data_IF_321214389859
#
_entry.id   IF_321214389859
#
_cell.length_a   1.000
_cell.length_b   1.000
_cell.length_c   1.000
_cell.angle_alpha   90.00
_cell.angle_beta   90.00
_cell.angle_gamma   90.00
#
_symmetry.space_group_name_H-M   'P 1'
#
loop_
_entity.id
_entity.type
_entity.pdbx_description
1 polymer ?
#
# COMPACT_ATOMS: atom_id res chain seq x y z
N UNK A 1 -32.17 27.63 3.69
CA UNK A 1 -32.31 29.21 4.25
C UNK A 1 -30.75 29.19 4.58
N UNK A 2 -30.05 29.77 4.02
CA UNK A 2 -28.29 30.08 4.42
C UNK A 2 -28.42 30.59 5.44
N UNK A 3 -27.31 30.46 6.61
CA UNK A 3 -27.35 31.23 7.87
C UNK A 3 -26.54 32.41 7.49
N UNK A 4 -26.39 33.62 7.96
CA UNK A 4 -25.30 34.50 7.61
C UNK A 4 -23.87 34.29 8.14
N UNK A 5 -23.66 33.13 8.82
CA UNK A 5 -22.00 31.86 9.20
C UNK A 5 -21.74 31.82 8.00
N UNK A 6 -22.23 30.77 6.87
CA UNK A 6 -22.25 30.02 5.92
C UNK A 6 -21.96 30.96 4.57
N UNK A 7 -22.70 32.08 4.47
CA UNK A 7 -22.93 32.53 3.91
C UNK A 7 -21.27 33.69 3.76
N UNK A 8 -20.67 34.05 4.77
CA UNK A 8 -19.22 34.82 4.87
C UNK A 8 -17.99 33.46 4.71
N UNK A 9 -18.55 32.45 5.10
CA UNK A 9 -17.21 31.03 4.78
C UNK A 9 -17.47 31.21 3.22
N UNK A 10 -18.60 30.89 2.25
CA UNK A 10 -18.67 30.73 0.97
C UNK A 10 -18.18 31.72 -0.17
N UNK A 11 -17.91 33.35 0.80
CA UNK A 11 -17.47 35.08 0.44
C UNK A 11 -15.75 34.73 0.45
N UNK A 12 -15.42 34.45 1.16
CA UNK A 12 -13.88 34.05 1.72
C UNK A 12 -13.40 33.35 0.70
N UNK A 13 -14.46 32.15 0.43
CA UNK A 13 -13.64 30.67 -0.50
C UNK A 13 -13.75 31.35 -1.84
N UNK A 14 -14.72 31.97 -2.46
CA UNK A 14 -14.79 32.79 -3.82
C UNK A 14 -13.68 33.76 -4.07
N UNK A 15 -13.68 34.71 -2.93
CA UNK A 15 -12.08 35.77 -3.34
C UNK A 15 -10.66 35.39 -3.37
N UNK A 16 -10.75 34.23 -2.28
CA UNK A 16 -9.61 33.20 -2.49
C UNK A 16 -9.52 32.42 -3.75
N UNK A 17 -10.57 31.89 -4.35
CA UNK A 17 -10.29 31.41 -5.62
C UNK A 17 -10.31 32.04 -6.96
N UNK A 18 -10.40 33.43 -6.82
CA UNK A 18 -10.22 34.61 -8.14
C UNK A 18 -8.92 34.31 -8.51
N UNK A 19 -7.83 34.47 -8.12
CA UNK A 19 -6.63 34.09 -8.86
C UNK A 19 -6.28 32.91 -9.62
N UNK A 20 -7.15 32.03 -9.31
CA UNK A 20 -7.18 30.70 -10.48
C UNK A 20 -7.49 30.62 -11.44
N UNK A 21 -8.11 31.40 -11.92
CA UNK A 21 -9.18 31.49 -13.52
C UNK A 21 -10.45 30.15 -13.28
N UNK A 22 -10.44 29.24 -12.07
CA UNK A 22 -11.26 28.51 -12.24
C UNK A 22 -12.60 28.60 -11.93
N UNK A 23 -13.65 27.61 -12.90
CA UNK A 23 -15.00 27.77 -12.97
C UNK A 23 -15.35 26.84 -11.62
N UNK A 24 -16.56 27.89 -10.98
CA UNK A 24 -16.90 27.40 -10.09
C UNK A 24 -17.77 25.99 -9.43
N UNK A 25 -18.37 25.96 -10.90
CA UNK A 25 -19.08 24.40 -10.67
C UNK A 25 -17.71 23.01 -10.90
N UNK A 26 -16.85 23.71 -11.71
CA UNK A 26 -15.94 22.50 -11.27
C UNK A 26 -15.01 22.81 -10.05
N UNK A 27 -15.06 23.54 -9.33
CA UNK A 27 -14.94 23.62 -7.90
C UNK A 27 -15.72 22.52 -7.15
N UNK A 28 -16.97 22.79 -7.03
CA UNK A 28 -17.76 22.20 -6.10
C UNK A 28 -17.68 20.47 -6.90
N UNK A 29 -17.98 20.73 -8.07
CA UNK A 29 -17.64 19.00 -8.35
C UNK A 29 -16.74 18.28 -8.05
N UNK A 30 -15.70 18.45 -7.89
CA UNK A 30 -14.58 17.69 -7.05
C UNK A 30 -14.86 18.02 -5.15
N UNK A 31 -15.06 18.91 -5.03
CA UNK A 31 -15.21 18.88 -3.12
C UNK A 31 -16.35 18.65 -2.56
N UNK A 32 -17.45 18.54 -3.38
CA UNK A 32 -18.95 17.97 -2.92
C UNK A 32 -18.73 16.58 -2.47
N UNK A 33 -17.84 15.66 -3.15
CA UNK A 33 -18.01 14.41 -2.84
C UNK A 33 -18.17 13.85 -1.60
N UNK A 34 -18.81 12.65 -1.41
CA UNK A 34 -18.43 12.34 0.16
C UNK A 34 -17.84 11.77 0.62
N UNK A 35 -16.45 11.93 -0.18
CA UNK A 35 -15.36 11.50 -0.15
C UNK A 35 -14.30 12.53 -0.14
N UNK A 36 -13.51 13.31 1.43
CA UNK A 36 -12.55 14.02 1.42
C UNK A 36 -11.58 14.55 0.36
N UNK A 37 -11.40 15.45 0.07
CA UNK A 37 -10.46 16.00 -1.34
C UNK A 37 -8.87 15.87 -1.07
N UNK A 38 -8.43 14.87 -1.46
CA UNK A 38 -6.77 15.35 -2.42
C UNK A 38 -6.01 14.81 -1.66
N UNK A 39 -5.89 12.98 -2.10
CA UNK A 39 -4.16 12.47 -2.20
C UNK A 39 -3.35 13.49 -2.53
N UNK A 40 -3.38 15.19 -2.49
CA UNK A 40 -2.71 16.40 -2.80
C UNK A 40 -2.36 16.98 -1.56
N UNK A 41 -0.71 17.16 -1.07
CA UNK A 41 -0.43 18.10 -0.61
C UNK A 41 0.29 19.36 -1.29
N UNK A 42 -0.23 20.50 -1.26
CA UNK A 42 0.99 21.48 -2.32
C UNK A 42 1.26 21.03 -3.77
N UNK A 43 0.16 20.91 -4.65
CA UNK A 43 0.24 19.78 -5.76
C UNK A 43 1.14 19.24 -6.06
N UNK A 44 1.62 18.31 -4.52
CA UNK A 44 2.41 16.88 -4.72
C UNK A 44 1.42 15.70 -4.57
N UNK A 45 1.91 14.63 -4.45
CA UNK A 45 1.22 13.67 -3.65
C UNK A 45 1.42 13.62 -2.02
N UNK A 46 0.52 13.88 -1.44
CA UNK A 46 0.53 13.35 0.29
C UNK A 46 1.24 12.26 0.15
N UNK A 47 2.21 12.16 1.08
CA UNK A 47 2.98 11.37 1.23
C UNK A 47 3.03 11.06 2.83
N UNK A 48 2.05 10.47 3.62
CA UNK A 48 2.12 10.51 5.12
C UNK A 48 3.17 9.45 5.53
N UNK A 49 4.04 9.92 6.52
CA UNK A 49 4.69 9.34 7.06
C UNK A 49 4.77 8.32 8.10
N UNK A 50 2.97 8.00 8.26
CA UNK A 50 2.80 6.48 8.20
C UNK A 50 1.93 6.20 7.46
N UNK A 51 1.89 4.58 7.10
CA UNK A 51 0.14 4.48 6.40
C UNK A 51 -0.84 4.46 6.87
N UNK A 52 -1.06 4.07 8.25
CA UNK A 52 -1.96 4.36 9.34
C UNK A 52 -2.49 5.74 9.41
N UNK A 53 -2.15 7.15 9.17
CA UNK A 53 -2.23 8.34 9.20
C UNK A 53 -3.45 8.45 8.20
N UNK A 54 -3.81 7.84 6.97
CA UNK A 54 -4.64 7.58 5.77
C UNK A 54 -5.84 7.09 6.55
N UNK A 55 -5.79 5.62 7.69
CA UNK A 55 -6.89 4.75 8.78
C UNK A 55 -7.93 6.09 9.01
N UNK A 56 -7.39 7.36 9.60
CA UNK A 56 -8.06 8.51 9.97
C UNK A 56 -9.00 9.09 9.01
N UNK A 57 -8.69 9.38 8.42
CA UNK A 57 -9.69 9.77 6.70
C UNK A 57 -10.36 8.91 6.26
N UNK A 58 -10.59 7.61 6.54
CA UNK A 58 -11.41 6.06 6.22
C UNK A 58 -12.71 5.92 7.50
N UNK A 59 -13.86 6.23 7.57
CA UNK A 59 -14.84 5.91 8.40
C UNK A 59 -15.11 4.44 8.51
N UNK A 60 -14.68 3.60 9.06
CA UNK A 60 -15.38 2.12 9.32
C UNK A 60 -16.74 2.46 9.70
N UNK A 61 -17.41 1.90 8.53
CA UNK A 61 -18.63 0.85 8.73
C UNK A 61 -18.54 -0.02 10.18
N UNK A 62 -19.23 -0.14 10.91
CA UNK A 62 -18.75 -1.74 11.57
C UNK A 62 -19.37 -2.47 11.03
N UNK A 63 -17.96 -3.87 11.05
CA UNK A 63 -18.56 -5.06 10.05
C UNK A 63 -20.12 -5.43 10.33
N UNK A 64 -20.70 -5.84 9.45
CA UNK A 64 -21.93 -6.35 9.84
C UNK A 64 -20.85 -7.79 9.68
N UNK A 65 -21.70 -9.29 10.12
CA UNK A 65 -21.63 -10.07 10.97
C UNK A 65 -20.91 -10.99 9.59
N UNK A 66 -19.71 -11.15 9.49
CA UNK A 66 -19.15 -11.47 8.41
C UNK A 66 -18.57 -13.26 8.90
N UNK A 67 -19.86 -13.68 8.07
CA UNK A 67 -19.68 -15.43 8.35
C UNK A 67 -19.45 -15.72 6.88
N UNK A 68 -18.29 -16.19 7.08
CA UNK A 68 -17.43 -17.26 5.71
C UNK A 68 -17.32 -16.10 4.51
N UNK A 69 -15.58 -15.71 4.80
CA UNK A 69 -15.38 -15.68 3.80
C UNK A 69 -14.73 -16.48 2.80
N UNK A 70 -15.40 -16.70 1.38
CA UNK A 70 -14.96 -17.78 0.23
C UNK A 70 -13.30 -18.06 0.21
N UNK A 71 -12.53 -16.68 0.07
CA UNK A 71 -11.36 -16.27 -0.50
C UNK A 71 -10.69 -15.54 0.10
N UNK A 72 -9.69 -15.36 0.40
CA UNK A 72 -8.26 -14.21 1.21
C UNK A 72 -7.47 -14.26 -0.33
N UNK A 73 -7.08 -12.87 -0.29
CA UNK A 73 -6.18 -12.06 -1.54
C UNK A 73 -4.97 -11.91 0.06
N UNK A 74 -4.08 -12.23 -0.61
CA UNK A 74 -2.86 -11.50 -0.02
C UNK A 74 -1.85 -10.86 -0.91
N UNK A 75 -1.15 -9.65 -0.15
CA UNK A 75 0.08 -8.95 -0.99
C UNK A 75 1.50 -10.33 -0.39
N UNK A 76 1.54 -10.89 -1.11
CA UNK A 76 3.27 -11.91 -1.74
C UNK A 76 4.26 -11.25 -0.73
N UNK A 77 4.49 -9.86 -1.10
CA UNK A 77 5.73 -9.17 -0.69
C UNK A 77 5.71 -9.01 0.76
N UNK A 78 4.27 -8.30 1.29
CA UNK A 78 4.35 -8.88 2.49
C UNK A 78 3.93 -9.54 3.74
N UNK A 79 3.68 -10.84 3.04
CA UNK A 79 3.82 -11.81 3.96
C UNK A 79 5.21 -12.50 3.75
N UNK A 80 6.12 -12.21 2.74
CA UNK A 80 7.34 -12.82 3.09
C UNK A 80 8.39 -11.96 3.73
N UNK A 81 7.69 -10.96 4.02
CA UNK A 81 8.37 -9.83 4.85
C UNK A 81 7.91 -10.58 6.79
N UNK A 82 7.00 -10.36 6.52
CA UNK A 82 6.32 -10.69 7.69
C UNK A 82 7.28 -11.91 8.08
N UNK A 83 7.89 -12.76 7.64
CA UNK A 83 8.80 -13.84 7.96
C UNK A 83 10.51 -13.76 7.44
N UNK A 84 10.90 -13.74 8.65
CA UNK A 84 12.61 -13.46 8.92
C UNK A 84 12.71 -15.09 8.10
N UNK A 85 13.95 -15.32 7.73
CA UNK A 85 14.37 -16.54 7.08
C UNK A 85 15.38 -16.95 8.05
N UNK A 86 15.35 -16.33 9.73
CA UNK A 86 16.32 -17.04 10.26
C UNK A 86 16.23 -18.58 10.53
N UNK A 87 17.48 -19.29 10.66
CA UNK A 87 17.61 -20.88 10.91
C UNK A 87 17.04 -21.53 9.45
N UNK A 88 16.86 -21.02 8.27
CA UNK A 88 16.28 -21.58 7.07
C UNK A 88 17.67 -21.56 6.05
N UNK A 89 18.57 -22.29 5.31
CA UNK A 89 19.62 -22.39 4.77
C UNK A 89 18.98 -22.33 3.08
N UNK A 90 17.94 -22.88 2.72
CA UNK A 90 17.67 -22.52 1.39
C UNK A 90 16.35 -22.13 1.21
N UNK A 91 15.97 -21.60 0.12
CA UNK A 91 14.26 -21.00 -0.04
C UNK A 91 13.38 -22.11 -0.15
N UNK A 92 14.37 -23.59 -0.41
CA UNK A 92 12.88 -24.59 -0.05
C UNK A 92 12.74 -24.74 1.38
N UNK A 93 13.83 -24.59 2.54
CA UNK A 93 13.82 -24.71 3.87
C UNK A 93 12.52 -23.69 4.00
N UNK A 94 12.82 -22.21 3.46
CA UNK A 94 11.91 -21.06 4.05
C UNK A 94 10.26 -21.39 3.37
N UNK A 95 10.32 -22.02 2.35
CA UNK A 95 9.18 -22.48 2.02
C UNK A 95 8.24 -23.30 3.02
N UNK A 96 8.66 -24.83 3.18
CA UNK A 96 8.19 -25.43 3.75
C UNK A 96 8.14 -25.35 5.78
N UNK A 97 9.07 -24.69 5.76
CA UNK A 97 9.32 -24.25 7.47
C UNK A 97 8.41 -22.79 8.21
N UNK A 98 8.12 -22.15 6.98
CA UNK A 98 7.81 -20.77 7.31
C UNK A 98 6.59 -20.47 6.18
N UNK A 99 6.62 -20.45 4.73
CA UNK A 99 5.49 -19.69 3.90
C UNK A 99 4.58 -20.85 4.20
N UNK A 100 4.50 -21.91 3.70
CA UNK A 100 3.70 -23.10 3.42
C UNK A 100 2.77 -23.19 4.67
N UNK A 101 2.95 -23.49 6.01
CA UNK A 101 2.09 -23.78 7.37
C UNK A 101 1.33 -22.28 7.27
N UNK A 102 1.82 -21.22 7.35
CA UNK A 102 0.96 -20.06 7.47
C UNK A 102 -0.05 -19.92 6.18
N UNK A 103 0.35 -20.71 5.14
CA UNK A 103 -0.90 -20.37 4.16
C UNK A 103 -1.90 -22.11 4.38
N UNK A 104 -1.62 -22.76 5.01
CA UNK A 104 -2.19 -23.88 4.94
C UNK A 104 -3.06 -23.79 6.48
N UNK A 105 -2.53 -22.70 7.40
CA UNK A 105 -3.55 -22.26 8.75
C UNK A 105 -4.47 -21.75 8.12
N UNK A 106 -4.19 -20.47 6.91
CA UNK A 106 -5.47 -19.61 6.34
C UNK A 106 -6.49 -20.33 5.64
N UNK A 107 -5.91 -21.77 5.02
CA UNK A 107 -6.57 -22.20 3.83
C UNK A 107 -7.98 -23.38 4.79
N UNK A 108 -7.88 -23.33 6.61
CA UNK A 108 -8.64 -24.64 7.36
C UNK A 108 -9.79 -23.38 7.49
N UNK A 109 -9.69 -21.84 7.48
CA UNK A 109 -10.83 -21.06 7.37
C UNK A 109 -11.38 -20.53 6.10
N UNK A 110 -10.37 -20.90 4.96
CA UNK A 110 -11.14 -20.05 3.79
C UNK A 110 -11.02 -20.92 2.72
N UNK A 111 -11.87 -21.01 1.68
CA UNK A 111 -11.74 -22.28 0.06
C UNK A 111 -10.72 -21.83 -0.56
N UNK A 112 -10.25 -20.45 -0.50
CA UNK A 112 -9.46 -20.02 -1.40
C UNK A 112 -8.40 -18.77 -1.33
N UNK A 113 -6.88 -19.00 -1.21
CA UNK A 113 -5.92 -18.01 -0.76
C UNK A 113 -5.56 -17.79 -2.27
N UNK A 114 -5.84 -16.58 -2.53
CA UNK A 114 -4.81 -15.55 -3.85
C UNK A 114 -3.69 -14.88 -3.31
N UNK A 115 -2.55 -15.30 -3.81
CA UNK A 115 -0.97 -14.81 -3.54
C UNK A 115 -0.88 -13.82 -4.45
N UNK A 116 -1.12 -12.43 -4.28
CA UNK A 116 -0.43 -11.15 -5.33
C UNK A 116 1.07 -11.15 -5.21
N UNK A 117 1.82 -10.94 -6.16
CA UNK A 117 3.04 -10.43 -6.16
C UNK A 117 2.81 -8.73 -7.22
N UNK A 118 3.10 -8.14 -6.74
CA UNK A 118 3.74 -6.76 -7.47
C UNK A 118 4.37 -7.04 -8.97
N UNK A 119 4.44 -6.45 -10.08
CA UNK A 119 5.36 -5.99 -10.69
C UNK A 119 6.02 -4.79 -10.96
N UNK A 120 6.89 -4.73 -11.13
CA UNK A 120 7.69 -2.78 -11.01
C UNK A 120 8.16 -2.69 -12.61
N UNK A 121 7.00 -2.47 -13.56
CA UNK A 121 7.41 -2.05 -14.86
C UNK A 121 7.88 -0.54 -14.74
N UNK A 122 8.60 -0.35 -15.30
CA UNK A 122 9.55 1.24 -15.62
C UNK A 122 8.23 2.23 -16.09
N UNK A 123 8.32 3.31 -15.55
CA UNK A 123 7.47 4.71 -15.88
C UNK A 123 6.17 4.67 -14.80
N UNK A 124 5.94 3.59 -14.38
CA UNK A 124 4.84 3.69 -13.02
C UNK A 124 5.34 4.14 -11.57
N UNK A 125 4.52 5.00 -11.31
CA UNK A 125 4.52 5.85 -9.67
C UNK A 125 4.77 4.41 -8.64
N UNK A 126 4.60 3.28 -8.60
CA UNK A 126 5.09 2.34 -7.82
C UNK A 126 6.72 2.06 -8.13
N UNK A 127 7.38 2.38 -9.05
CA UNK A 127 8.87 2.31 -9.20
C UNK A 127 9.30 2.92 -8.23
N UNK A 128 8.47 4.49 -8.90
CA UNK A 128 9.24 5.88 -7.83
C UNK A 128 9.83 5.99 -6.49
N UNK A 129 8.57 4.90 -5.72
CA UNK A 129 8.11 5.05 -4.58
C UNK A 129 9.40 3.94 -3.73
N UNK A 130 9.60 3.21 -4.56
CA UNK A 130 10.32 1.67 -4.11
C UNK A 130 11.98 1.85 -4.46
N UNK A 131 12.39 3.03 -5.21
CA UNK A 131 13.66 3.59 -5.68
C UNK A 131 14.05 4.22 -4.01
N UNK A 132 13.49 5.09 -3.55
CA UNK A 132 13.24 5.73 -2.38
C UNK A 132 13.37 4.59 -1.27
N UNK A 133 13.11 3.50 -1.27
CA UNK A 133 13.33 2.60 -0.10
C UNK A 133 14.62 2.09 -0.19
N UNK A 134 14.99 1.43 -1.33
CA UNK A 134 16.49 1.32 -1.57
C UNK A 134 17.84 1.39 -1.04
N UNK A 135 17.87 2.66 -0.60
CA UNK A 135 18.77 2.96 0.87
C UNK A 135 19.19 2.16 0.89
N UNK A 136 18.83 0.63 1.47
CA UNK A 136 20.11 -0.56 1.53
C UNK A 136 19.93 -1.09 1.12
N UNK A 137 20.88 -1.50 0.10
CA UNK A 137 21.61 -2.26 -1.36
C UNK A 137 22.16 -3.19 -0.62
N UNK A 138 21.65 -4.25 -1.46
CA UNK A 138 22.19 -5.57 -1.33
C UNK A 138 22.87 -6.18 -2.42
N UNK A 139 24.36 -6.03 -2.32
CA UNK A 139 25.06 -6.63 -3.48
C UNK A 139 24.99 -7.52 -3.43
N UNK A 140 23.52 -8.34 -3.19
CA UNK A 140 23.60 -9.50 -3.49
C UNK A 140 22.34 -10.10 -4.10
N UNK A 141 22.54 -10.51 -5.62
CA UNK A 141 21.45 -10.57 -6.42
C UNK A 141 21.27 -12.23 -6.28
N UNK A 142 20.56 -13.02 -6.12
CA UNK A 142 20.56 -14.59 -6.00
C UNK A 142 19.19 -14.94 -6.72
N UNK A 143 18.85 -15.95 -7.50
CA UNK A 143 18.09 -16.26 -8.37
C UNK A 143 17.23 -17.01 -7.45
N UNK A 144 15.75 -16.52 -6.95
CA UNK A 144 15.55 -17.61 -6.23
C UNK A 144 14.64 -18.61 -6.11
N UNK A 145 15.22 -19.92 -6.10
CA UNK A 145 14.76 -20.95 -6.94
C UNK A 145 14.75 -21.90 -5.37
N UNK A 146 14.19 -23.39 -5.34
CA UNK A 146 13.85 -24.16 -3.94
C UNK A 146 15.77 -24.61 -3.22
N UNK A 147 16.43 -24.90 -4.29
CA UNK A 147 17.82 -25.01 -3.93
C UNK A 147 18.76 -23.84 -3.44
N UNK A 148 18.23 -22.81 -4.08
CA UNK A 148 19.61 -21.82 -3.49
C UNK A 148 19.22 -21.12 -1.75
N UNK A 149 20.75 -20.58 -1.70
CA UNK A 149 21.03 -20.15 -0.34
C UNK A 149 20.42 -19.13 -0.37
N UNK A 150 19.82 -18.94 0.85
CA UNK A 150 19.28 -17.80 1.59
C UNK A 150 20.17 -17.09 1.85
N UNK A 151 20.34 -15.78 1.31
CA UNK A 151 20.99 -14.81 1.58
C UNK A 151 21.15 -14.37 3.08
N UNK A 152 22.35 -13.83 4.27
CA UNK A 152 22.27 -13.67 5.43
C UNK A 152 21.74 -12.71 5.84
N UNK A 153 22.16 -11.44 5.08
CA UNK A 153 21.18 -10.43 4.52
C UNK A 153 19.48 -10.24 4.04
N UNK A 154 18.67 -11.50 5.02
CA UNK A 154 17.37 -11.02 4.02
C UNK A 154 16.63 -10.05 3.94
N UNK A 155 16.81 -9.30 5.14
CA UNK A 155 15.73 -8.07 4.84
C UNK A 155 16.44 -7.35 3.87
N UNK A 156 17.77 -6.70 3.59
CA UNK A 156 18.40 -6.06 2.81
C UNK A 156 18.31 -6.66 1.38
N UNK A 157 18.03 -7.83 1.10
CA UNK A 157 17.98 -9.02 -0.11
C UNK A 157 16.29 -8.57 -0.55
N UNK A 158 15.22 -8.22 0.34
CA UNK A 158 13.97 -8.33 0.38
C UNK A 158 14.15 -6.46 -0.67
N UNK A 159 14.84 -5.87 -0.04
CA UNK A 159 14.31 -4.48 -0.03
C UNK A 159 15.17 -3.61 -1.36
N UNK A 160 15.90 -4.61 -1.67
CA UNK A 160 16.83 -4.27 -2.61
C UNK A 160 15.37 -4.19 -4.04
N UNK A 161 15.62 -3.37 -4.96
CA UNK A 161 14.73 -2.87 -5.98
C UNK A 161 15.66 -4.09 -7.32
N UNK A 162 16.96 -3.76 -7.62
CA UNK A 162 17.22 -4.72 -8.63
C UNK A 162 16.81 -6.26 -8.34
N UNK A 163 16.92 -6.70 -6.92
CA UNK A 163 16.34 -8.00 -6.83
C UNK A 163 14.69 -8.34 -7.35
N UNK A 164 13.93 -7.36 -7.69
CA UNK A 164 12.69 -7.46 -8.24
C UNK A 164 11.90 -7.12 -9.63
N UNK A 165 13.47 -6.59 -10.29
CA UNK A 165 13.68 -7.28 -11.83
C UNK A 165 13.47 -8.57 -12.48
#
# INVERSE_FOLDING_TARGET
MVTCRDANIFCKLYVAFQPRESDIESFFANENEPFSPSVLEISRLRKPSNKGAVLACLEFEESGDMSSFTAMMLDGATVVQLFGANKCKTFADFYNSKFKPYIDRILRSTSRVDIVFDRYIGGFLKNDTREKRGIHRSNVHIRVNLSSVIPKNFEGFLNDADNKK
#
